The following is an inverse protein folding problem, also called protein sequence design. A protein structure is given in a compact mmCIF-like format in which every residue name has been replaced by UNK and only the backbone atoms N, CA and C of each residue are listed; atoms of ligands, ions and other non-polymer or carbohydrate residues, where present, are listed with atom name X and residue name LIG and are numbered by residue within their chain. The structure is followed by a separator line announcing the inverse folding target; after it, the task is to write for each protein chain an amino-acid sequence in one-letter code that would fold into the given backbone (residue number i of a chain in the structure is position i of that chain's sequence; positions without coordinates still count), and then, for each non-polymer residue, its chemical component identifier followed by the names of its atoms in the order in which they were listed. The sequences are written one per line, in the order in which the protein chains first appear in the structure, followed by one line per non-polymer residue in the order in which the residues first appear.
data_IF_359303582431
#
_entry.id   IF_359303582431
#
_cell.length_a   1.000
_cell.length_b   1.000
_cell.length_c   1.000
_cell.angle_alpha   90.00
_cell.angle_beta   90.00
_cell.angle_gamma   90.00
#
_symmetry.space_group_name_H-M   'P 1'
#
loop_
_entity.id
_entity.type
_entity.pdbx_description
1 polymer ?
#
# COMPACT_ATOMS: atom_id res chain seq x y z
N UNK A 1 -16.66 15.61 -17.56
CA UNK A 1 -16.66 15.48 -16.06
C UNK A 1 -14.46 15.87 -16.33
N UNK A 2 -14.11 16.95 -15.89
CA UNK A 2 -12.96 17.54 -15.52
C UNK A 2 -11.89 16.39 -14.66
N UNK A 3 -10.76 16.65 -15.14
CA UNK A 3 -9.68 15.81 -14.46
C UNK A 3 -9.88 15.51 -12.71
N UNK A 4 -10.16 16.79 -12.53
CA UNK A 4 -10.16 17.04 -10.95
C UNK A 4 -11.39 16.28 -10.30
N UNK A 5 -12.56 16.06 -10.98
CA UNK A 5 -13.57 15.66 -11.15
C UNK A 5 -13.58 14.08 -10.80
N UNK A 6 -12.87 13.69 -11.71
CA UNK A 6 -12.26 12.36 -11.76
C UNK A 6 -11.53 11.79 -10.73
N UNK A 7 -10.48 12.00 -10.35
CA UNK A 7 -9.90 12.02 -9.25
C UNK A 7 -10.65 12.47 -8.19
N UNK A 8 -11.32 13.14 -7.98
CA UNK A 8 -12.07 13.09 -6.58
C UNK A 8 -13.11 11.74 -6.41
N UNK A 9 -14.05 11.87 -7.88
CA UNK A 9 -14.98 10.36 -8.03
C UNK A 9 -13.94 9.03 -7.29
N UNK A 10 -12.85 8.92 -7.60
CA UNK A 10 -11.97 7.88 -7.80
C UNK A 10 -11.79 7.34 -6.20
N UNK A 11 -10.64 8.69 -5.44
CA UNK A 11 -10.87 8.67 -4.24
C UNK A 11 -11.98 8.45 -2.77
N UNK A 12 -13.33 8.72 -3.45
CA UNK A 12 -14.20 9.30 -2.75
C UNK A 12 -14.74 7.58 -2.57
N UNK A 13 -14.49 6.69 -3.78
CA UNK A 13 -15.04 5.59 -3.97
C UNK A 13 -13.92 5.20 -2.69
N UNK A 14 -12.38 4.88 -2.77
CA UNK A 14 -11.60 4.05 -2.37
C UNK A 14 -11.98 4.57 -0.74
N UNK A 15 -11.72 5.63 -0.34
CA UNK A 15 -12.08 6.40 0.98
C UNK A 15 -13.33 5.46 1.57
N UNK A 16 -14.58 5.18 1.02
CA UNK A 16 -15.69 4.26 1.42
C UNK A 16 -15.47 3.46 1.20
N UNK A 17 -14.95 2.17 0.22
CA UNK A 17 -14.68 0.86 0.21
C UNK A 17 -13.43 0.26 0.94
N UNK A 18 -12.78 0.70 1.17
CA UNK A 18 -11.32 0.56 1.87
C UNK A 18 -11.00 1.54 2.55
N UNK A 19 -11.32 2.10 3.64
CA UNK A 19 -11.38 3.33 4.40
C UNK A 19 -9.72 3.34 4.99
N UNK A 20 -8.91 2.37 5.41
CA UNK A 20 -8.03 2.00 6.23
C UNK A 20 -7.03 1.16 5.41
N UNK A 21 -5.89 1.98 4.54
CA UNK A 21 -5.22 1.91 3.85
C UNK A 21 -4.27 1.18 4.10
N UNK A 22 -3.24 0.03 4.57
CA UNK A 22 -2.58 -0.68 5.55
C UNK A 22 -1.27 -0.99 4.38
N UNK A 23 -0.17 -1.38 4.62
CA UNK A 23 1.05 -1.85 3.96
C UNK A 23 0.87 -3.82 3.95
N UNK A 24 0.93 -4.02 2.20
CA UNK A 24 0.81 -5.82 2.50
C UNK A 24 2.29 -6.28 3.20
N UNK A 25 3.39 -6.00 3.16
CA UNK A 25 4.53 -6.12 4.03
C UNK A 25 4.26 -6.49 5.64
N UNK A 26 4.49 -7.90 5.42
CA UNK A 26 4.58 -8.46 7.04
C UNK A 26 6.01 -8.35 7.93
N UNK A 27 4.79 -7.60 8.87
CA UNK A 27 6.42 -7.34 10.06
C UNK A 27 5.55 -6.74 11.77
N UNK A 28 6.38 -7.27 12.03
CA UNK A 28 6.33 -7.03 14.14
C UNK A 28 6.76 -5.88 14.90
N UNK A 29 7.55 -5.18 14.11
CA UNK A 29 8.35 -3.61 14.18
C UNK A 29 9.03 -2.85 13.38
N UNK A 30 9.03 -1.32 14.08
CA UNK A 30 9.72 -0.77 12.50
C UNK A 30 11.31 -1.14 12.66
N UNK A 31 11.57 -1.99 12.90
CA UNK A 31 13.48 -2.17 12.28
C UNK A 31 12.87 -3.76 10.91
N UNK A 32 12.29 -4.25 11.02
CA UNK A 32 11.62 -5.19 10.63
C UNK A 32 10.62 -4.73 9.19
N UNK A 33 10.25 -3.61 9.17
CA UNK A 33 9.74 -2.74 8.21
C UNK A 33 10.29 -1.90 7.47
N UNK A 34 11.45 -1.65 7.90
CA UNK A 34 12.49 -0.73 7.45
C UNK A 34 13.78 -1.79 6.12
N UNK A 35 13.59 -2.90 6.42
CA UNK A 35 14.16 -3.96 6.26
C UNK A 35 13.09 -4.28 5.03
N UNK A 36 11.80 -4.97 5.04
CA UNK A 36 10.36 -5.35 4.36
C UNK A 36 10.43 -4.12 3.01
N UNK A 37 10.96 -3.00 3.53
CA UNK A 37 10.65 -1.87 2.62
C UNK A 37 12.58 -2.27 1.28
N UNK A 38 12.86 -2.31 2.25
CA UNK A 38 14.81 -2.53 1.40
C UNK A 38 14.07 -3.60 0.63
N UNK A 39 14.04 -4.36 1.18
CA UNK A 39 13.59 -5.90 0.09
C UNK A 39 12.84 -5.77 -1.10
N UNK A 40 11.85 -4.95 -0.88
CA UNK A 40 10.66 -4.60 -1.70
C UNK A 40 11.20 -3.97 -3.37
N UNK A 41 12.26 -3.02 -3.23
CA UNK A 41 12.34 -2.70 -4.60
C UNK A 41 12.82 -3.62 -5.63
N UNK A 42 11.57 -3.24 -6.43
CA UNK A 42 11.54 -4.06 -7.74
C UNK A 42 10.79 -5.50 -7.62
N UNK A 43 10.25 -5.80 -6.51
CA UNK A 43 9.42 -6.63 -5.98
C UNK A 43 8.29 -6.85 -5.83
N UNK A 44 7.64 -8.33 -5.20
CA UNK A 44 5.90 -7.53 -4.93
C UNK A 44 6.33 -7.77 -3.15
N UNK A 45 4.81 -7.54 -2.68
CA UNK A 45 5.61 -7.64 -1.19
C UNK A 45 5.30 -9.49 -0.91
N UNK A 46 4.01 -9.71 -1.75
CA UNK A 46 4.44 -11.48 -1.85
C UNK A 46 5.25 -12.14 -1.59
N UNK A 47 6.16 -11.83 -2.47
CA UNK A 47 7.96 -12.22 -2.55
C UNK A 47 8.48 -11.79 -1.42
N UNK A 48 8.83 -10.63 -0.93
CA UNK A 48 9.22 -10.24 0.54
C UNK A 48 8.90 -11.02 1.51
N UNK A 49 7.53 -11.66 1.52
CA UNK A 49 6.89 -12.18 2.71
C UNK A 49 7.03 -13.57 2.58
N UNK A 50 7.38 -14.05 1.87
CA UNK A 50 8.00 -15.40 2.04
C UNK A 50 8.93 -15.89 2.43
N UNK A 51 10.05 -14.92 3.06
CA UNK A 51 11.14 -14.73 3.60
C UNK A 51 11.00 -15.36 5.21
#
# INVERSE_FOLDING_TARGET
MTKKERYQQVLAYFMATTPVAETELVYDNPFQLLVAVILSAQCTDKRVNLT
#
